data_IF_949852924283
#
_entry.id   IF_949852924283
#
_cell.length_a   1.000
_cell.length_b   1.000
_cell.length_c   1.000
_cell.angle_alpha   90.00
_cell.angle_beta   90.00
_cell.angle_gamma   90.00
#
_symmetry.space_group_name_H-M   'P 1'
#
loop_
_entity.id
_entity.type
_entity.pdbx_description
1 polymer ?
#
# COMPACT_ATOMS: atom_id res chain seq x y z
N UNK A 1 -6.24 -23.09 16.11
CA UNK A 1 -5.58 -21.98 16.36
C UNK A 1 -4.18 -21.79 15.45
N UNK A 2 -4.28 -21.29 14.38
CA UNK A 2 -3.59 -21.90 13.29
C UNK A 2 -2.73 -20.31 13.40
N UNK A 3 -1.33 -20.00 13.80
CA UNK A 3 -0.15 -19.16 14.15
C UNK A 3 -0.28 -19.25 11.83
N UNK A 4 -0.45 -18.30 11.44
CA UNK A 4 0.28 -18.29 10.05
C UNK A 4 1.81 -16.67 10.20
N UNK A 5 2.81 -17.41 9.84
CA UNK A 5 4.10 -16.44 10.11
C UNK A 5 3.88 -15.48 9.15
N UNK A 6 3.52 -14.57 10.10
CA UNK A 6 3.99 -12.94 9.55
C UNK A 6 4.66 -12.95 8.39
N UNK A 7 6.05 -13.34 8.35
CA UNK A 7 7.02 -13.17 6.86
C UNK A 7 6.89 -14.32 5.77
N UNK A 8 6.13 -14.85 5.47
CA UNK A 8 6.08 -15.84 4.69
C UNK A 8 6.01 -15.22 3.06
N UNK A 9 4.54 -14.55 2.93
CA UNK A 9 4.67 -14.04 1.39
C UNK A 9 5.49 -13.10 0.91
N UNK A 10 5.48 -12.37 1.98
CA UNK A 10 6.54 -10.77 1.09
C UNK A 10 8.12 -11.49 0.76
N UNK A 11 8.97 -12.34 1.56
CA UNK A 11 9.78 -12.69 1.44
C UNK A 11 10.20 -13.67 0.14
N UNK A 12 9.13 -14.17 -0.06
CA UNK A 12 8.80 -15.45 -0.95
C UNK A 12 8.35 -14.55 -2.19
N UNK A 13 7.84 -13.02 -2.31
CA UNK A 13 7.68 -11.78 -3.02
C UNK A 13 8.60 -11.51 -3.70
N UNK A 14 9.89 -10.65 -2.62
CA UNK A 14 11.22 -10.34 -2.89
C UNK A 14 12.05 -11.49 -3.39
N UNK A 15 12.09 -12.70 -3.28
CA UNK A 15 12.74 -13.71 -3.54
C UNK A 15 12.40 -14.22 -4.91
N UNK A 16 11.09 -13.75 -5.79
CA UNK A 16 10.86 -13.97 -7.05
C UNK A 16 11.25 -12.54 -7.98
N UNK A 17 11.88 -11.78 -7.25
CA UNK A 17 11.79 -10.33 -7.63
C UNK A 17 12.87 -10.43 -9.02
N UNK A 18 12.25 -11.30 -10.11
CA UNK A 18 13.31 -11.55 -11.51
C UNK A 18 12.26 -10.64 -12.49
N UNK A 19 12.64 -9.67 -12.93
CA UNK A 19 11.87 -8.85 -13.74
C UNK A 19 11.48 -7.20 -13.46
N UNK A 20 11.04 -6.15 -14.06
CA UNK A 20 10.76 -4.96 -14.18
C UNK A 20 9.38 -4.58 -13.33
N UNK A 21 9.20 -4.04 -12.36
CA UNK A 21 7.73 -4.15 -10.99
C UNK A 21 6.54 -3.84 -12.16
N UNK A 22 5.43 -3.94 -11.82
CA UNK A 22 4.29 -4.46 -12.18
C UNK A 22 3.19 -4.16 -11.46
N UNK A 23 1.99 -3.75 -12.15
CA UNK A 23 1.05 -2.89 -10.82
C UNK A 23 0.42 -4.70 -9.72
N UNK A 24 0.87 -5.48 -10.29
CA UNK A 24 0.59 -6.77 -9.09
C UNK A 24 1.31 -6.42 -8.36
N UNK A 25 2.34 -6.35 -8.39
CA UNK A 25 3.41 -6.29 -7.04
C UNK A 25 3.33 -5.10 -6.72
N UNK A 26 2.25 -3.65 -6.70
CA UNK A 26 2.00 -3.03 -5.80
C UNK A 26 1.11 -3.19 -5.09
N UNK A 27 -0.11 -3.72 -5.86
CA UNK A 27 -1.08 -4.29 -4.97
C UNK A 27 -0.56 -5.37 -4.02
N UNK A 28 0.35 -6.51 -4.06
CA UNK A 28 0.28 -7.20 -3.66
C UNK A 28 1.24 -6.68 -2.37
N UNK A 29 2.33 -5.63 -2.61
CA UNK A 29 2.61 -4.71 -1.40
C UNK A 29 1.66 -4.35 -0.75
N UNK A 30 0.81 -3.69 -1.21
CA UNK A 30 -0.49 -2.71 -0.52
C UNK A 30 -0.99 -3.86 0.52
N UNK A 31 -1.45 -5.19 -0.02
CA UNK A 31 -2.35 -5.85 0.91
C UNK A 31 -1.35 -6.17 1.91
N UNK A 32 0.12 -6.64 1.97
CA UNK A 32 0.70 -7.09 2.93
C UNK A 32 0.85 -5.94 3.94
N UNK A 33 0.97 -5.02 3.55
CA UNK A 33 1.01 -3.77 4.41
C UNK A 33 0.27 -3.13 5.27
N UNK A 34 -0.97 -3.52 4.58
CA UNK A 34 -2.41 -3.43 5.18
C UNK A 34 -2.33 -4.34 6.88
N UNK A 35 -2.32 -6.14 6.07
CA UNK A 35 -2.24 -7.05 7.08
C UNK A 35 -1.19 -6.99 8.25
N UNK A 36 -0.17 -6.22 7.89
CA UNK A 36 1.08 -6.22 8.89
C UNK A 36 0.40 -5.19 10.16
N UNK A 37 -0.03 -3.89 9.31
CA UNK A 37 -0.67 -2.79 10.33
C UNK A 37 -1.91 -3.25 10.72
N UNK A 38 -2.39 -4.34 10.34
CA UNK A 38 -3.86 -4.67 11.16
C UNK A 38 -3.39 -5.58 12.16
N UNK A 39 -2.44 -6.21 11.88
CA UNK A 39 -2.23 -7.39 12.72
C UNK A 39 -0.73 -6.70 13.85
N UNK A 40 -0.75 -5.73 14.20
CA UNK A 40 -0.51 -4.16 15.37
C UNK A 40 1.25 -4.94 14.42
N UNK A 41 2.38 -4.98 13.36
CA UNK A 41 2.80 -5.29 13.28
C UNK A 41 3.43 -4.09 12.31
N UNK A 42 3.85 -2.78 12.95
CA UNK A 42 4.00 -1.53 12.19
C UNK A 42 5.54 -1.66 11.85
N UNK A 43 6.02 -2.13 12.40
CA UNK A 43 7.63 -2.10 11.85
C UNK A 43 7.68 -2.79 10.01
N UNK A 44 7.50 -3.98 10.21
CA UNK A 44 6.56 -4.73 8.69
C UNK A 44 6.18 -3.88 8.02
N UNK A 45 4.85 -3.67 8.08
CA UNK A 45 4.41 -2.59 7.66
C UNK A 45 4.92 -1.24 6.75
N UNK A 46 5.72 -0.30 8.15
CA UNK A 46 7.20 0.77 7.46
C UNK A 46 8.32 0.56 6.63
N UNK A 47 8.55 -0.98 6.68
CA UNK A 47 8.78 -1.70 5.48
C UNK A 47 9.13 -1.87 4.53
N UNK A 48 7.35 -2.36 4.10
CA UNK A 48 7.09 -2.68 3.05
C UNK A 48 6.25 -1.62 1.93
N UNK A 49 6.08 -0.53 2.71
CA UNK A 49 5.48 1.03 1.95
C UNK A 49 7.02 1.56 1.64
N UNK A 50 8.14 1.50 2.76
CA UNK A 50 9.45 2.11 2.07
C UNK A 50 9.85 1.49 0.74
N UNK A 51 10.14 0.55 0.46
CA UNK A 51 10.13 -1.07 -0.81
C UNK A 51 9.08 -0.18 -1.70
N UNK A 52 7.62 -0.44 -1.87
CA UNK A 52 6.78 0.46 -2.04
C UNK A 52 7.36 1.71 -2.84
N UNK A 53 7.38 2.71 -2.24
CA UNK A 53 8.32 3.96 -2.44
C UNK A 53 8.94 3.93 -3.82
N UNK A 54 10.40 3.12 -2.97
CA UNK A 54 11.03 2.90 -3.94
C UNK A 54 10.62 2.48 -5.29
N UNK A 55 9.84 1.49 -5.67
CA UNK A 55 9.45 1.24 -6.83
C UNK A 55 8.18 1.89 -7.08
N UNK A 56 7.99 3.37 -7.19
CA UNK A 56 6.80 3.96 -6.82
C UNK A 56 7.66 5.15 -7.80
N UNK A 57 9.13 5.25 -7.08
CA UNK A 57 10.30 6.20 -8.06
C UNK A 57 10.81 5.76 -9.35
N UNK A 58 10.56 4.51 -9.75
CA UNK A 58 11.13 3.77 -10.56
C UNK A 58 10.27 3.76 -11.67
N UNK A 59 8.77 3.62 -10.99
CA UNK A 59 7.74 3.57 -12.43
C UNK A 59 7.49 4.71 -12.67
N UNK A 60 6.68 4.55 -14.35
CA UNK A 60 6.14 6.01 -14.89
C UNK A 60 4.54 5.68 -14.37
N UNK A 61 3.94 4.08 -14.46
CA UNK A 61 2.95 3.94 -14.41
C UNK A 61 1.94 4.57 -12.99
N UNK A 62 0.75 5.43 -13.18
CA UNK A 62 0.25 6.22 -12.52
C UNK A 62 -0.64 4.84 -11.37
N UNK A 63 -0.96 4.04 -11.89
CA UNK A 63 -1.52 2.83 -10.95
C UNK A 63 -0.82 1.88 -9.79
N UNK A 64 0.72 1.91 -10.43
CA UNK A 64 1.40 1.45 -9.15
C UNK A 64 1.92 2.32 -8.17
N UNK A 65 2.11 3.36 -8.35
CA UNK A 65 2.23 4.74 -7.34
C UNK A 65 0.68 5.37 -6.72
N UNK A 66 -0.14 4.96 -7.23
CA UNK A 66 -1.22 5.22 -6.44
C UNK A 66 -1.86 4.08 -5.56
N UNK A 67 -1.13 2.66 -5.43
CA UNK A 67 -1.21 1.51 -4.89
C UNK A 67 -0.14 1.80 -3.55
N UNK A 68 0.62 2.06 -3.80
CA UNK A 68 2.16 2.75 -3.11
C UNK A 68 1.13 3.53 -2.00
N UNK A 69 0.80 4.76 -2.93
CA UNK A 69 0.33 5.75 -1.76
C UNK A 69 -1.14 5.22 -1.00
N UNK A 70 -1.27 4.29 -1.77
CA UNK A 70 -2.33 4.18 -0.46
C UNK A 70 -2.42 3.24 0.55
N UNK A 71 -1.29 1.87 0.07
CA UNK A 71 -0.25 1.81 1.46
C UNK A 71 0.01 2.50 2.49
N UNK A 72 1.09 3.36 1.92
CA UNK A 72 1.29 4.35 2.94
C UNK A 72 0.24 4.96 3.94
N UNK A 73 -0.63 5.84 3.20
CA UNK A 73 -2.10 6.37 4.17
C UNK A 73 -2.60 5.72 4.73
N UNK A 74 -2.77 5.13 4.18
CA UNK A 74 -3.16 3.19 5.32
C UNK A 74 -2.41 2.60 6.35
N UNK A 75 -1.21 2.51 6.68
CA UNK A 75 -0.35 2.74 6.95
C UNK A 75 -0.01 3.47 8.58
N UNK A 76 -0.21 5.03 7.99
CA UNK A 76 -0.86 5.96 8.60
C UNK A 76 -1.64 6.19 9.97
N UNK A 77 -2.67 5.69 9.06
CA UNK A 77 -4.39 5.65 9.65
C UNK A 77 -4.07 4.55 10.79
N UNK A 78 -3.31 3.19 10.75
CA UNK A 78 -2.84 2.20 11.83
C UNK A 78 -2.19 2.77 12.22
N UNK A 79 -1.40 3.50 12.54
CA UNK A 79 -0.35 4.13 13.39
C UNK A 79 -0.76 5.50 13.80
N UNK A 80 -2.06 6.03 13.42
CA UNK A 80 -2.10 6.98 14.17
C UNK A 80 -1.71 8.93 13.84
N UNK A 81 -0.81 8.71 12.41
CA UNK A 81 -0.13 9.03 11.99
C UNK A 81 -1.37 9.97 10.62
N UNK A 82 -1.85 10.42 10.96
CA UNK A 82 -3.76 10.86 10.30
C UNK A 82 -3.44 12.01 9.08
N UNK A 83 -2.68 13.09 9.71
CA UNK A 83 -2.22 13.99 8.56
C UNK A 83 -1.50 13.59 7.74
N UNK A 84 -0.45 13.05 7.70
CA UNK A 84 0.22 11.90 7.00
C UNK A 84 -0.56 11.07 6.36
N UNK A 85 -1.57 10.44 6.77
CA UNK A 85 -2.46 9.33 6.22
C UNK A 85 -3.66 10.22 5.11
N UNK A 86 -3.69 11.40 5.07
CA UNK A 86 -4.69 12.13 4.90
C UNK A 86 -4.09 12.17 3.70
N UNK A 87 -2.57 13.47 3.62
CA UNK A 87 -2.01 13.68 2.33
C UNK A 87 -1.89 12.63 1.27
N UNK A 88 -1.56 11.39 1.67
CA UNK A 88 -1.23 10.03 1.07
C UNK A 88 -2.61 9.41 0.16
N UNK A 89 -3.56 9.37 1.14
CA UNK A 89 -4.67 8.73 0.61
C UNK A 89 -5.13 9.94 -0.89
N UNK A 90 -5.53 11.21 -0.45
CA UNK A 90 -5.52 12.54 -1.22
C UNK A 90 -4.91 12.36 -2.59
N UNK A 91 -3.66 12.07 -2.65
CA UNK A 91 -2.95 11.32 -4.02
C UNK A 91 -3.64 10.36 -5.02
N UNK A 92 -3.38 9.18 -3.66
CA UNK A 92 -4.17 7.76 -4.39
C UNK A 92 -5.58 8.31 -5.04
N UNK A 93 -6.35 8.95 -4.42
CA UNK A 93 -7.44 9.39 -4.74
C UNK A 93 -7.88 10.13 -6.41
N UNK A 94 -6.43 10.97 -6.45
CA UNK A 94 -6.57 11.91 -7.74
C UNK A 94 -6.16 10.76 -8.85
N UNK A 95 -5.02 9.84 -8.79
CA UNK A 95 -4.87 8.98 -9.68
C UNK A 95 -5.92 7.94 -9.57
N UNK A 96 -6.84 7.46 -9.05
CA UNK A 96 -7.75 6.61 -9.42
C UNK A 96 -9.06 7.41 -10.14
N UNK A 97 -9.62 8.85 -9.88
CA UNK A 97 -10.45 9.31 -10.10
C UNK A 97 -10.11 9.78 -11.68
N UNK A 98 -8.35 9.95 -12.20
CA UNK A 98 -8.32 9.86 -13.80
C UNK A 98 -8.12 8.86 -14.12
N UNK A 99 -8.55 7.90 -13.75
CA UNK A 99 -8.70 6.22 -14.55
C UNK A 99 -10.27 6.11 -14.51
N UNK A 100 -11.02 6.53 -13.78
CA UNK A 100 -12.46 6.25 -13.38
C UNK A 100 -12.71 4.89 -12.77
N UNK A 101 -11.56 4.68 -11.86
CA UNK A 101 -11.62 3.05 -11.22
C UNK A 101 -12.30 3.52 -9.85
N UNK A 102 -14.04 3.36 -10.09
CA UNK A 102 -14.65 3.38 -9.02
C UNK A 102 -14.76 2.51 -7.31
N UNK A 103 -13.61 1.60 -7.78
CA UNK A 103 -13.91 0.79 -6.51
C UNK A 103 -12.88 1.14 -6.22
N UNK A 104 -11.64 1.39 -6.52
CA UNK A 104 -10.62 1.95 -6.18
C UNK A 104 -10.91 3.16 -5.12
N UNK A 105 -11.44 4.32 -6.02
CA UNK A 105 -11.95 5.62 -5.20
C UNK A 105 -12.87 5.46 -3.90
N UNK A 106 -13.83 4.35 -3.81
CA UNK A 106 -14.71 3.91 -3.00
C UNK A 106 -13.88 3.82 -1.43
N UNK A 107 -12.92 3.13 -2.22
CA UNK A 107 -11.86 2.55 -1.10
C UNK A 107 -10.85 3.69 -0.51
N UNK A 108 -10.39 4.42 -1.15
CA UNK A 108 -9.62 5.48 -0.51
C UNK A 108 -10.56 6.71 0.10
N UNK A 109 -11.82 6.93 -0.44
CA UNK A 109 -13.13 7.91 0.39
C UNK A 109 -13.19 7.16 1.49
N UNK A 110 -13.27 5.50 1.63
CA UNK A 110 -14.17 4.79 3.13
C UNK A 110 -12.19 4.86 4.06
N UNK A 111 -11.25 4.82 3.36
CA UNK A 111 -10.22 4.98 4.72
C UNK A 111 -9.96 6.32 5.08
N UNK A 112 -10.22 7.33 4.06
CA UNK A 112 -10.47 9.10 4.55
C UNK A 112 -10.74 9.28 5.59
N UNK A 113 -12.55 9.15 5.62
CA UNK A 113 -13.42 8.81 6.57
C UNK A 113 -13.31 8.17 7.75
N UNK A 114 -12.28 7.52 7.69
CA UNK A 114 -11.54 6.81 9.21
C UNK A 114 -10.12 7.24 9.60
N UNK A 115 -9.85 8.40 8.88
CA UNK A 115 -8.47 9.17 9.36
C UNK A 115 -8.67 10.63 9.85
#
# INVERSE_FOLDING_TARGET
>A
MITMPAGGGYDRLLARQEGPPTVEWAKALYGASVMAGVQGDLPTGTTLVEHGRTLAAQTADPLMRAFVYSADGRLGVLSGDLDHARSRLESALAQFGARGDRTLEITALTTLGTA
#
